data_IF_697398107728
#
_entry.id   IF_697398107728
#
_cell.length_a   1.000
_cell.length_b   1.000
_cell.length_c   1.000
_cell.angle_alpha   90.00
_cell.angle_beta   90.00
_cell.angle_gamma   90.00
#
_symmetry.space_group_name_H-M   'P 1'
#
loop_
_entity.id
_entity.type
_entity.pdbx_description
1 polymer ?
#
# COMPACT_ATOMS: atom_id res chain seq x y z
N UNK A 1 -2.54 -5.51 -15.90
CA UNK A 1 -3.55 -5.13 -14.46
C UNK A 1 -3.01 -6.07 -13.44
N UNK A 2 -2.95 -6.14 -12.16
CA UNK A 2 -2.38 -6.87 -11.28
C UNK A 2 -2.94 -6.37 -10.22
N UNK A 3 -3.18 -7.53 -9.18
CA UNK A 3 -3.33 -6.97 -7.28
C UNK A 3 -2.51 -6.97 -6.92
N UNK A 4 -2.02 -5.83 -5.62
CA UNK A 4 -1.46 -5.62 -4.66
C UNK A 4 -1.56 -5.56 -3.35
N UNK A 5 -1.26 -6.09 -2.17
CA UNK A 5 -1.10 -5.94 -1.27
C UNK A 5 -0.37 -5.30 -0.45
N UNK A 6 -0.53 -4.00 -0.30
CA UNK A 6 0.53 -3.25 0.55
C UNK A 6 0.58 -2.93 2.66
N UNK A 7 1.59 -3.56 3.04
CA UNK A 7 1.52 -3.77 4.24
C UNK A 7 2.19 -2.73 4.97
N UNK A 8 1.69 -1.74 5.77
CA UNK A 8 2.39 -0.54 6.68
C UNK A 8 2.40 -1.16 7.88
N UNK A 9 3.53 -0.89 8.48
CA UNK A 9 4.55 -1.33 10.06
C UNK A 9 4.88 0.45 10.08
N UNK A 10 5.47 0.34 11.57
CA UNK A 10 6.63 1.36 12.00
C UNK A 10 7.77 1.30 11.03
N UNK A 11 8.06 2.56 10.39
CA UNK A 11 9.24 2.52 9.32
C UNK A 11 9.49 1.28 8.40
N UNK A 12 8.24 0.62 7.67
CA UNK A 12 8.30 -0.35 7.08
C UNK A 12 7.47 -0.58 6.26
N UNK A 13 7.42 -1.09 5.09
CA UNK A 13 6.61 -1.58 4.32
C UNK A 13 6.85 -2.64 3.26
N UNK A 14 5.89 -3.50 2.95
CA UNK A 14 5.97 -4.68 2.52
C UNK A 14 4.87 -4.68 1.20
N UNK A 15 5.36 -4.75 -0.29
CA UNK A 15 4.43 -5.04 -1.25
C UNK A 15 4.32 -6.32 -1.46
N UNK A 16 3.32 -7.01 -2.00
CA UNK A 16 2.97 -8.04 -2.35
C UNK A 16 2.07 -8.48 -3.81
N UNK A 17 2.81 -9.12 -4.29
CA UNK A 17 1.91 -9.08 -5.59
C UNK A 17 0.59 -10.07 -4.90
N UNK A 18 -0.66 -10.09 -5.74
CA UNK A 18 -1.13 -11.35 -5.27
C UNK A 18 -1.47 -12.38 -6.23
N UNK A 19 -0.85 -12.23 -7.14
CA UNK A 19 -0.91 -12.97 -8.53
C UNK A 19 0.24 -13.94 -8.69
N UNK A 20 1.45 -13.59 -8.43
CA UNK A 20 2.74 -14.25 -8.54
C UNK A 20 3.45 -14.67 -7.04
N UNK A 21 2.58 -14.40 -5.87
CA UNK A 21 3.57 -14.49 -4.81
C UNK A 21 4.82 -13.52 -4.33
N UNK A 22 5.60 -12.61 -5.59
CA UNK A 22 6.42 -11.86 -5.50
C UNK A 22 6.04 -11.01 -3.96
N UNK A 23 7.04 -10.81 -3.36
CA UNK A 23 7.05 -10.00 -1.99
C UNK A 23 8.44 -8.80 -2.14
N UNK A 24 7.82 -7.26 -1.64
CA UNK A 24 9.46 -6.20 -1.77
C UNK A 24 9.15 -6.22 -0.41
N UNK A 25 9.69 -6.03 0.12
CA UNK A 25 10.00 -5.01 1.44
C UNK A 25 10.89 -4.11 1.46
N UNK A 26 10.80 -2.54 2.00
CA UNK A 26 12.04 -1.48 2.19
C UNK A 26 11.36 -0.68 3.35
N UNK A 27 12.71 -0.62 4.30
CA UNK A 27 12.52 0.48 5.86
C UNK A 27 12.35 2.23 5.19
N UNK A 28 11.81 2.68 5.73
CA UNK A 28 12.12 4.59 5.97
C UNK A 28 11.89 4.93 6.92
N UNK A 29 12.57 6.11 7.26
CA UNK A 29 11.93 7.12 8.36
C UNK A 29 10.73 7.91 7.62
N UNK A 30 9.67 7.36 8.33
CA UNK A 30 8.42 7.86 7.94
C UNK A 30 6.83 8.14 8.95
N UNK A 31 7.09 6.99 9.95
CA UNK A 31 6.24 6.65 11.36
C UNK A 31 6.88 7.51 12.05
N UNK A 32 6.02 8.12 13.29
CA UNK A 32 5.58 8.98 14.95
C UNK A 32 5.24 7.88 15.71
N UNK A 33 5.55 8.41 16.82
CA UNK A 33 5.37 7.57 17.89
C UNK A 33 3.45 7.47 18.01
N UNK A 34 2.64 8.02 17.11
CA UNK A 34 1.17 7.74 17.01
C UNK A 34 0.33 7.62 16.11
N UNK A 35 1.50 7.67 15.01
CA UNK A 35 1.07 7.43 13.55
C UNK A 35 2.28 6.47 12.84
N UNK A 36 1.66 5.25 11.65
CA UNK A 36 2.53 4.60 11.06
C UNK A 36 2.72 5.66 9.98
N UNK A 37 2.31 6.15 8.97
CA UNK A 37 2.82 7.62 8.70
C UNK A 37 2.50 8.87 8.85
N UNK A 38 3.33 9.38 9.76
CA UNK A 38 3.60 10.73 9.99
C UNK A 38 4.61 11.81 9.12
N UNK A 39 5.61 11.41 8.23
CA UNK A 39 5.76 12.09 6.65
C UNK A 39 5.23 11.39 5.62
N UNK A 40 4.32 12.19 4.75
CA UNK A 40 4.08 11.34 3.75
C UNK A 40 4.90 11.52 2.62
N UNK A 41 6.06 12.38 2.54
CA UNK A 41 6.91 12.13 1.25
C UNK A 41 7.61 11.42 1.40
N UNK A 42 8.67 10.48 2.82
CA UNK A 42 9.05 9.88 2.74
C UNK A 42 8.69 8.46 2.60
N UNK A 43 7.06 8.70 3.20
CA UNK A 43 6.30 7.07 2.72
C UNK A 43 6.22 6.94 1.62
N UNK A 44 6.18 7.79 0.53
CA UNK A 44 5.56 7.90 -0.39
C UNK A 44 6.72 7.15 -0.99
N UNK A 45 8.32 7.90 -1.32
CA UNK A 45 8.93 7.69 -2.06
C UNK A 45 9.65 6.38 -1.87
N UNK A 46 9.43 5.39 -0.05
CA UNK A 46 9.72 3.90 0.07
C UNK A 46 8.68 3.14 -0.47
N UNK A 47 7.16 3.56 -1.13
CA UNK A 47 6.48 2.91 -1.83
C UNK A 47 6.85 3.01 -3.01
N UNK A 48 7.45 4.59 -3.60
CA UNK A 48 7.89 4.31 -4.96
C UNK A 48 8.64 3.09 -5.11
N UNK A 49 9.69 3.17 -4.22
CA UNK A 49 10.82 2.29 -4.34
C UNK A 49 10.41 0.77 -4.52
N UNK A 50 9.00 0.58 -3.69
CA UNK A 50 8.49 -1.00 -3.68
C UNK A 50 8.33 -1.58 -4.72
N UNK A 51 7.64 -0.48 -5.84
CA UNK A 51 6.67 -0.29 -6.87
C UNK A 51 7.85 -0.55 -8.24
N UNK A 52 9.32 0.00 -8.23
CA UNK A 52 10.18 0.12 -8.93
C UNK A 52 10.67 -1.89 -8.63
N UNK A 53 11.00 -1.99 -7.59
CA UNK A 53 11.46 -3.35 -7.57
C UNK A 53 10.58 -4.43 -8.09
N UNK A 54 9.49 -3.81 -7.75
CA UNK A 54 8.07 -4.81 -7.96
C UNK A 54 8.41 -4.99 -9.95
N UNK A 55 9.44 -4.18 -10.26
CA UNK A 55 9.36 -4.18 -11.91
C UNK A 55 7.91 -3.01 -12.67
N UNK A 56 7.19 -2.68 -11.56
CA UNK A 56 5.87 -1.66 -12.20
C UNK A 56 6.57 -0.41 -13.17
N UNK A 57 6.79 -0.48 -14.09
CA UNK A 57 6.79 0.84 -15.32
C UNK A 57 5.80 1.70 -14.85
N UNK A 58 5.36 2.06 -13.62
CA UNK A 58 4.47 2.87 -13.69
C UNK A 58 4.68 4.43 -14.59
N UNK A 59 6.09 5.30 -14.53
CA UNK A 59 5.74 6.07 -15.25
C UNK A 59 5.61 6.25 -16.82
N UNK A 60 5.66 5.11 -17.64
CA UNK A 60 5.92 5.22 -18.75
C UNK A 60 4.26 5.26 -19.13
N UNK A 61 3.81 6.10 -20.21
CA UNK A 61 2.97 5.95 -21.43
C UNK A 61 2.31 4.55 -21.29
N UNK A 62 1.04 4.41 -21.21
CA UNK A 62 0.22 3.55 -21.32
C UNK A 62 0.28 2.15 -19.73
N UNK A 63 1.15 2.78 -19.15
CA UNK A 63 1.29 1.84 -18.18
C UNK A 63 -0.23 1.07 -17.79
N UNK A 64 -0.50 -0.23 -17.07
CA UNK A 64 -0.99 -1.03 -16.69
C UNK A 64 -2.06 0.18 -15.40
N UNK A 65 -3.01 0.25 -15.26
CA UNK A 65 -3.48 0.10 -14.33
C UNK A 65 -3.47 -1.19 -12.56
N UNK A 66 -3.23 -0.57 -11.47
CA UNK A 66 -3.48 -1.69 -10.74
C UNK A 66 -4.90 -1.85 -9.31
N UNK A 67 -4.86 -2.73 -8.86
CA UNK A 67 -5.44 -2.45 -7.80
C UNK A 67 -4.84 -2.86 -6.67
N UNK A 68 -5.22 -2.03 -5.72
CA UNK A 68 -4.53 -2.29 -4.12
C UNK A 68 -5.15 -2.40 -2.58
N UNK A 69 -4.95 -3.38 -2.45
CA UNK A 69 -5.33 -3.28 -1.05
C UNK A 69 -4.16 -2.68 -0.02
N UNK A 70 -3.88 -2.00 0.93
CA UNK A 70 -3.43 -0.96 2.03
C UNK A 70 -4.08 -1.42 3.22
N UNK A 71 -3.06 -2.17 4.09
CA UNK A 71 -3.44 -2.31 5.62
C UNK A 71 -2.13 -1.90 6.73
N UNK A 72 -2.37 -1.32 7.40
CA UNK A 72 -1.79 -0.76 8.55
C UNK A 72 -1.94 -2.02 9.87
N UNK A 73 -0.40 -2.63 9.99
CA UNK A 73 -0.79 -3.24 10.96
C UNK A 73 0.08 -3.23 12.41
N UNK A 74 0.14 -1.80 12.23
CA UNK A 74 0.96 -1.17 13.86
C UNK A 74 0.04 -0.35 13.82
N UNK A 75 0.68 0.37 15.22
CA UNK A 75 0.08 1.60 15.78
C UNK A 75 -1.60 2.21 15.04
N UNK A 76 -2.22 1.94 15.61
CA UNK A 76 -3.47 2.45 15.27
C UNK A 76 -4.44 2.85 16.76
N UNK A 77 -4.48 2.85 18.06
CA UNK A 77 -5.55 3.34 18.94
C UNK A 77 -6.69 4.15 18.02
N UNK A 78 -7.49 2.73 18.10
CA UNK A 78 -8.98 3.09 17.46
C UNK A 78 -9.04 2.76 15.91
N UNK A 79 -8.47 2.16 15.49
CA UNK A 79 -7.80 1.81 14.56
C UNK A 79 -8.06 2.86 13.31
N UNK A 80 -7.81 2.34 12.00
CA UNK A 80 -7.76 3.29 10.94
C UNK A 80 -9.17 4.60 10.41
N UNK A 81 -8.39 5.99 10.62
CA UNK A 81 -9.26 6.66 10.71
C UNK A 81 -9.63 6.98 9.31
N UNK A 82 -10.41 8.56 9.38
CA UNK A 82 -10.62 8.84 7.47
C UNK A 82 -9.41 9.53 7.45
N UNK A 83 -8.96 10.02 8.02
CA UNK A 83 -7.69 10.62 7.60
C UNK A 83 -6.36 10.28 7.07
N UNK A 84 -6.08 8.99 7.70
CA UNK A 84 -5.27 8.05 7.78
C UNK A 84 -6.07 7.51 6.42
N UNK A 85 -6.79 7.02 6.04
CA UNK A 85 -7.74 5.97 5.27
C UNK A 85 -7.52 6.93 4.06
N UNK A 86 -7.45 8.48 3.98
CA UNK A 86 -7.06 9.45 2.78
C UNK A 86 -5.77 9.51 2.51
N UNK A 87 -5.21 9.76 3.37
CA UNK A 87 -3.55 9.78 3.38
C UNK A 87 -2.99 8.18 2.97
N UNK A 88 -3.42 7.15 3.53
CA UNK A 88 -2.88 5.71 2.35
C UNK A 88 -3.26 6.04 1.37
N UNK A 89 -4.32 6.06 0.72
CA UNK A 89 -5.13 6.66 -0.53
C UNK A 89 -4.13 7.35 -1.64
N UNK A 90 -3.98 8.45 -1.09
CA UNK A 90 -3.17 9.40 -1.88
C UNK A 90 -1.57 9.11 -1.75
N UNK A 91 -1.03 7.87 -0.96
CA UNK A 91 0.41 7.39 -0.84
C UNK A 91 0.21 6.57 -1.85
N UNK A 92 -0.45 5.70 -2.18
CA UNK A 92 -0.90 4.70 -3.44
C UNK A 92 -0.75 5.84 -4.66
N UNK A 93 -1.61 6.62 -4.72
CA UNK A 93 -1.76 7.06 -6.01
C UNK A 93 -1.16 7.92 -6.40
N UNK A 94 0.04 8.68 -5.81
CA UNK A 94 1.38 9.13 -5.45
C UNK A 94 2.15 8.08 -6.07
N UNK A 95 2.75 7.45 -5.51
CA UNK A 95 3.88 6.02 -5.54
C UNK A 95 3.84 5.37 -6.78
N UNK A 96 2.52 4.94 -7.69
CA UNK A 96 1.88 4.53 -8.45
C UNK A 96 1.71 5.34 -9.68
N UNK A 97 2.11 7.00 -9.39
CA UNK A 97 1.94 7.84 -10.39
C UNK A 97 0.72 7.86 -11.29
N UNK A 98 -0.74 7.52 -10.64
CA UNK A 98 -2.20 7.51 -10.62
C UNK A 98 -2.67 6.43 -11.20
N UNK A 99 -1.50 5.56 -11.36
CA UNK A 99 -1.84 4.17 -12.50
C UNK A 99 -2.63 3.10 -11.64
N UNK A 100 -3.99 3.56 -10.91
CA UNK A 100 -4.33 2.94 -10.09
C UNK A 100 -5.85 2.64 -10.32
N UNK A 101 -6.70 1.71 -10.60
CA UNK A 101 -8.09 1.60 -10.58
C UNK A 101 -9.49 2.03 -9.39
N UNK A 102 -8.43 1.05 -8.38
CA UNK A 102 -8.95 1.01 -7.30
C UNK A 102 -7.98 0.61 -6.15
N UNK A 103 -8.32 1.47 -5.08
CA UNK A 103 -7.70 1.27 -3.45
C UNK A 103 -8.86 0.69 -2.65
N UNK A 104 -7.93 0.28 -1.89
CA UNK A 104 -9.34 -0.45 -0.92
C UNK A 104 -8.27 -0.09 0.56
N UNK A 105 -8.68 0.40 1.62
CA UNK A 105 -7.94 0.59 2.91
C UNK A 105 -8.61 -0.76 3.97
N UNK A 106 -7.81 -1.64 4.44
CA UNK A 106 -8.68 -2.45 5.42
C UNK A 106 -7.81 -2.06 6.68
N UNK A 107 -9.38 -1.70 7.72
CA UNK A 107 -9.24 -1.68 9.33
C UNK A 107 -9.04 -2.22 10.20
N UNK A 108 -8.69 -3.59 9.53
CA UNK A 108 -8.55 -5.33 9.95
C UNK A 108 -6.45 -4.88 10.56
N UNK A 109 -6.12 -5.30 11.46
CA UNK A 109 -4.96 -4.99 12.18
C UNK A 109 -3.65 -5.95 12.06
N UNK A 110 -4.34 -7.44 11.93
CA UNK A 110 -3.94 -8.52 11.55
C UNK A 110 -3.56 -9.07 9.85
N UNK A 111 -2.20 -9.59 9.42
CA UNK A 111 -2.00 -9.89 8.46
C UNK A 111 -2.88 -10.73 7.84
N UNK A 112 -3.69 -10.34 6.65
CA UNK A 112 -4.84 -11.66 6.17
C UNK A 112 -4.27 -12.23 4.92
N UNK A 113 -4.69 -13.44 4.78
CA UNK A 113 -4.59 -14.35 4.01
C UNK A 113 -4.70 -13.61 2.33
N UNK A 114 -3.81 -14.25 1.28
CA UNK A 114 -3.93 -13.40 0.39
C UNK A 114 -5.21 -13.66 -0.46
N UNK A 115 -5.80 -14.45 -0.43
CA UNK A 115 -6.99 -15.34 -1.17
C UNK A 115 -7.97 -14.21 -0.50
N UNK A 116 -8.02 -13.99 0.89
CA UNK A 116 -8.85 -12.71 1.67
C UNK A 116 -8.81 -11.53 1.18
N UNK A 117 -7.49 -11.11 0.77
CA UNK A 117 -7.19 -9.72 0.34
C UNK A 117 -7.41 -9.69 -1.49
N UNK A 118 -7.30 -10.85 -1.89
CA UNK A 118 -8.01 -10.79 -3.41
C UNK A 118 -9.65 -10.72 -3.46
N UNK A 119 -9.82 -11.39 -2.47
CA UNK A 119 -11.71 -11.15 -2.46
C UNK A 119 -12.43 -9.94 -2.33
N UNK A 120 -12.12 -9.23 -1.05
CA UNK A 120 -11.81 -7.57 -0.84
C UNK A 120 -11.39 -6.98 -2.11
N UNK A 121 -10.69 -6.97 -2.95
CA UNK A 121 -10.33 -6.23 -4.03
C UNK A 121 -11.48 -6.61 -5.48
N UNK A 122 -11.99 -7.64 -5.13
CA UNK A 122 -13.31 -8.02 -6.51
C UNK A 122 -14.54 -7.65 -6.26
N UNK A 123 -14.65 -7.50 -4.72
CA UNK A 123 -15.87 -6.64 -4.52
C UNK A 123 -16.03 -5.45 -4.89
N UNK A 124 -16.85 -5.50 -5.22
CA UNK A 124 -17.74 -4.06 -6.10
C UNK A 124 -17.67 -2.85 -5.68
#
# INVERSE_FOLDING_TARGET
>A
MADFYLQIRTNSMTLKNLETHEEHSATGEFSTQRMVVGDFFNAESVLYQLVCDMGLNVRRPFASRHRVLVQALEIIDGGVSLVEERLFTEMVYGAFNRRIKKVLVSRDTLPMPQRQAKALLSCK
#
